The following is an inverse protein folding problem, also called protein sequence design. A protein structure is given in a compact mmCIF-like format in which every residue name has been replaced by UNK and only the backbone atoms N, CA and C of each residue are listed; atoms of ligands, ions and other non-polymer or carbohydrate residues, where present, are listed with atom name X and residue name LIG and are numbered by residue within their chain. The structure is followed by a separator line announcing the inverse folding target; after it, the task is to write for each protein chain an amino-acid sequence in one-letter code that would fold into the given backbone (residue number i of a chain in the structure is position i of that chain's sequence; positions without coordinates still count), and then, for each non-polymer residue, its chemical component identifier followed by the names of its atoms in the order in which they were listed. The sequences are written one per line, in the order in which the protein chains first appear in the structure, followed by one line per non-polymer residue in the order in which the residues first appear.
data_IF_694249475155
#
_entry.id   IF_694249475155
#
_cell.length_a   1.000
_cell.length_b   1.000
_cell.length_c   1.000
_cell.angle_alpha   90.00
_cell.angle_beta   90.00
_cell.angle_gamma   90.00
#
_symmetry.space_group_name_H-M   'P 1'
#
loop_
_entity.id
_entity.type
_entity.pdbx_description
1 polymer ?
#
# COMPACT_ATOMS: atom_id res chain seq x y z
N UNK A 1 14.67 -19.07 3.33
CA UNK A 1 13.85 -18.12 1.87
C UNK A 1 13.92 -17.01 2.43
N UNK A 2 14.34 -16.12 2.13
CA UNK A 2 14.42 -13.92 2.41
C UNK A 2 13.44 -13.68 1.43
N UNK A 3 12.42 -12.74 1.89
CA UNK A 3 11.69 -11.87 0.76
C UNK A 3 11.78 -10.83 1.53
N UNK A 4 12.62 -9.85 0.73
CA UNK A 4 12.87 -8.18 1.18
C UNK A 4 12.04 -7.83 0.64
N UNK A 5 10.76 -6.50 1.00
CA UNK A 5 9.86 -5.86 0.43
C UNK A 5 10.58 -4.48 0.96
N UNK A 6 10.63 -3.24 0.29
CA UNK A 6 10.83 -1.84 0.89
C UNK A 6 9.78 -1.14 0.20
N UNK A 7 9.30 -0.40 2.07
CA UNK A 7 8.09 0.60 1.84
C UNK A 7 8.25 1.99 2.33
N UNK A 8 7.95 3.01 1.59
CA UNK A 8 7.57 4.07 1.85
C UNK A 8 6.07 4.27 2.18
N UNK A 9 5.31 4.74 3.03
CA UNK A 9 4.45 5.22 3.41
C UNK A 9 4.31 6.61 3.75
N UNK A 10 3.86 7.42 2.17
CA UNK A 10 3.10 8.97 3.00
C UNK A 10 1.77 8.59 3.15
N UNK A 11 1.20 9.92 3.62
CA UNK A 11 0.07 9.51 4.21
C UNK A 11 -0.04 11.70 3.99
N UNK A 12 -0.30 12.13 3.34
CA UNK A 12 -0.24 13.66 3.28
C UNK A 12 -1.87 13.68 3.48
N UNK A 13 -2.10 14.86 4.52
CA UNK A 13 -3.53 16.35 5.14
C UNK A 13 -2.45 17.18 4.99
N UNK A 14 -3.11 17.98 3.87
CA UNK A 14 -2.45 19.35 3.89
C UNK A 14 -2.58 20.39 4.99
N UNK A 15 -1.98 19.99 6.36
CA UNK A 15 -1.80 22.02 6.91
C UNK A 15 -0.45 22.20 6.81
N UNK A 16 0.11 23.46 6.53
CA UNK A 16 1.07 23.82 6.02
C UNK A 16 1.87 23.95 8.18
N UNK A 17 3.03 22.82 8.15
CA UNK A 17 3.71 22.55 8.54
C UNK A 17 5.58 22.34 7.96
N UNK A 18 6.28 23.10 8.41
CA UNK A 18 7.34 23.08 7.86
C UNK A 18 8.16 21.74 7.94
N UNK A 19 8.65 20.73 7.54
CA UNK A 19 9.20 19.05 7.74
C UNK A 19 10.43 19.94 7.45
N UNK A 20 10.58 18.85 8.87
CA UNK A 20 12.43 18.53 8.73
C UNK A 20 12.56 17.72 7.92
N UNK A 21 13.52 17.38 7.39
CA UNK A 21 14.03 17.03 6.34
C UNK A 21 14.63 15.74 6.94
N UNK A 22 13.88 14.76 7.31
CA UNK A 22 14.09 13.41 7.76
C UNK A 22 13.84 12.19 6.73
N UNK A 23 14.70 11.64 6.47
CA UNK A 23 14.72 10.69 5.69
C UNK A 23 13.63 10.71 4.00
N UNK A 24 14.61 11.62 3.39
CA UNK A 24 14.45 10.89 2.13
C UNK A 24 15.46 10.92 1.31
N UNK A 25 14.98 9.18 0.98
CA UNK A 25 15.48 8.17 1.08
C UNK A 25 15.86 6.45 1.56
N UNK A 26 15.69 6.95 2.62
CA UNK A 26 15.34 5.56 3.56
C UNK A 26 13.88 4.60 3.31
N UNK A 27 13.99 3.70 3.43
CA UNK A 27 13.10 2.44 3.37
C UNK A 27 12.80 1.09 4.34
N UNK A 28 11.70 0.87 4.64
CA UNK A 28 11.40 -0.41 5.78
C UNK A 28 11.62 -1.35 5.27
N UNK A 29 12.57 -2.63 5.74
CA UNK A 29 12.57 -4.03 4.84
C UNK A 29 11.74 -4.59 5.66
N UNK A 30 11.63 -5.25 4.94
CA UNK A 30 9.99 -6.55 5.51
C UNK A 30 10.58 -7.86 5.03
N UNK A 31 10.98 -8.69 6.07
CA UNK A 31 11.67 -10.44 5.60
C UNK A 31 10.34 -11.02 5.50
N UNK A 32 9.06 -10.98 5.82
CA UNK A 32 7.92 -12.02 5.82
C UNK A 32 7.70 -12.86 6.72
N UNK A 33 7.94 -12.60 7.61
CA UNK A 33 7.14 -12.95 8.93
C UNK A 33 6.70 -12.41 9.52
N UNK A 34 5.31 -12.94 10.82
CA UNK A 34 4.19 -12.54 11.36
C UNK A 34 4.61 -11.49 11.87
N UNK A 35 5.76 -11.10 12.88
CA UNK A 35 6.11 -9.95 13.15
C UNK A 35 6.89 -8.81 12.59
N UNK A 36 6.94 -8.62 11.26
CA UNK A 36 7.31 -7.82 9.86
C UNK A 36 5.97 -7.04 9.55
N UNK A 37 5.53 -5.99 10.50
CA UNK A 37 5.07 -4.98 10.31
C UNK A 37 4.76 -4.09 10.59
N UNK A 38 4.62 -2.68 10.40
CA UNK A 38 4.60 -1.15 10.85
C UNK A 38 3.23 -0.97 11.28
N UNK A 39 2.55 -1.10 12.50
CA UNK A 39 1.45 -0.57 13.38
C UNK A 39 1.40 0.54 13.52
N UNK A 40 0.40 1.49 12.84
CA UNK A 40 -0.16 2.63 13.44
C UNK A 40 -1.50 2.50 14.53
N UNK A 41 -1.20 3.14 15.61
CA UNK A 41 -2.72 3.40 16.44
C UNK A 41 -3.91 3.76 15.15
N UNK A 42 -4.85 3.09 15.56
CA UNK A 42 -6.31 3.48 15.40
C UNK A 42 -6.57 5.00 14.99
N UNK A 43 -7.21 5.37 14.00
CA UNK A 43 -7.70 7.27 14.27
C UNK A 43 -9.19 6.79 13.32
N UNK A 44 -9.78 8.06 13.49
CA UNK A 44 -10.81 7.91 12.51
C UNK A 44 -10.12 8.89 11.14
N UNK A 45 -9.38 9.87 11.33
CA UNK A 45 -8.66 9.78 9.89
C UNK A 45 -7.99 8.98 9.06
N UNK A 46 -8.06 7.74 9.02
CA UNK A 46 -7.74 6.71 9.10
C UNK A 46 -9.59 6.01 8.24
N UNK A 47 -10.37 6.13 8.36
CA UNK A 47 -11.18 5.33 7.96
C UNK A 47 -12.39 6.33 6.39
N UNK A 48 -12.17 5.38 5.84
CA UNK A 48 -13.05 5.67 4.07
C UNK A 48 -14.19 5.42 4.67
N UNK A 49 -14.52 7.24 4.53
CA UNK A 49 -15.86 7.55 4.73
C UNK A 49 -16.65 8.53 3.36
N UNK A 50 -16.41 7.61 2.54
CA UNK A 50 -17.49 7.94 1.28
C UNK A 50 -16.54 9.36 0.56
N UNK A 51 -15.30 9.87 1.19
CA UNK A 51 -15.26 11.39 0.20
C UNK A 51 -14.53 11.03 -1.24
N UNK A 52 -13.09 11.02 -0.79
CA UNK A 52 -12.27 10.85 -1.24
C UNK A 52 -10.89 9.80 -1.03
N UNK A 53 -10.44 9.12 -1.76
CA UNK A 53 -8.72 8.75 -0.80
C UNK A 53 -8.21 8.59 -1.89
N UNK A 54 -6.96 8.33 -0.89
CA UNK A 54 -5.41 7.67 -1.80
C UNK A 54 -4.52 6.83 -0.88
N UNK A 55 -4.52 5.69 -1.33
CA UNK A 55 -3.39 5.17 -0.39
C UNK A 55 -2.20 4.41 -1.61
N UNK A 56 -1.21 5.01 -1.13
CA UNK A 56 0.16 4.56 -1.85
C UNK A 56 1.36 4.19 -1.24
N UNK A 57 1.92 3.98 -1.92
CA UNK A 57 3.68 3.60 -1.57
C UNK A 57 4.71 3.10 -2.53
N UNK A 58 5.89 3.29 -2.59
CA UNK A 58 6.94 2.98 -3.31
C UNK A 58 7.57 1.68 -2.70
N UNK A 59 7.41 0.82 -3.76
CA UNK A 59 7.47 -0.86 -3.23
C UNK A 59 8.58 -1.02 -3.99
N UNK A 60 9.73 -2.48 -3.45
CA UNK A 60 10.70 -2.89 -4.47
C UNK A 60 10.87 -4.51 -3.30
N UNK A 61 9.78 -5.28 -4.66
CA UNK A 61 9.92 -6.42 -4.23
C UNK A 61 10.71 -7.33 -4.54
N UNK A 62 11.86 -8.15 -3.94
CA UNK A 62 13.05 -8.95 -4.41
C UNK A 62 12.53 -10.45 -4.25
N UNK A 63 11.45 -10.74 -3.90
CA UNK A 63 11.17 -12.40 -4.69
C UNK A 63 9.79 -12.55 -4.69
N UNK A 64 9.25 -13.56 -4.91
CA UNK A 64 7.89 -13.85 -5.39
C UNK A 64 7.15 -13.92 -4.22
N UNK A 65 5.62 -13.34 -3.77
CA UNK A 65 4.97 -13.84 -2.56
C UNK A 65 4.35 -14.80 -2.60
N UNK A 66 4.57 -15.76 -1.47
CA UNK A 66 3.94 -16.67 -0.94
C UNK A 66 2.53 -16.49 -0.41
N UNK A 67 1.48 -16.43 -0.67
CA UNK A 67 -0.07 -15.93 -0.38
C UNK A 67 0.02 -14.37 -0.68
N UNK A 68 -0.53 -13.70 0.13
CA UNK A 68 -1.16 -12.36 0.12
C UNK A 68 0.29 -11.20 0.63
N UNK A 69 1.05 -10.51 -0.22
CA UNK A 69 2.22 -9.33 0.12
C UNK A 69 1.42 -8.27 0.79
N UNK A 70 0.71 -8.31 1.95
CA UNK A 70 0.46 -7.07 2.31
C UNK A 70 1.41 -5.65 2.08
N UNK A 71 1.23 -4.92 1.35
CA UNK A 71 1.58 -3.23 1.45
C UNK A 71 0.36 -2.38 2.34
N UNK A 72 -0.83 -2.16 2.62
CA UNK A 72 -1.39 -1.61 3.80
C UNK A 72 -2.59 -2.24 3.63
N UNK A 73 -2.79 -2.43 5.15
CA UNK A 73 -3.87 -2.73 5.70
C UNK A 73 -4.29 -2.21 6.77
N UNK A 74 -6.07 -1.86 6.68
CA UNK A 74 -7.06 -1.81 7.88
C UNK A 74 -7.63 -2.97 8.14
N UNK A 75 -7.36 -3.83 9.05
CA UNK A 75 -8.28 -5.17 8.42
C UNK A 75 -10.11 -4.75 8.68
N UNK A 76 -10.57 -5.54 7.81
CA UNK A 76 -12.08 -5.51 7.48
C UNK A 76 -12.82 -4.20 7.22
N UNK A 77 -11.80 -3.63 6.72
CA UNK A 77 -11.87 -2.19 6.23
C UNK A 77 -11.83 -2.19 4.39
N UNK A 78 -9.96 -2.24 4.32
CA UNK A 78 -9.42 -1.80 3.29
C UNK A 78 -7.68 -2.68 3.08
N UNK A 79 -7.38 -2.95 1.64
CA UNK A 79 -6.02 -3.79 2.27
C UNK A 79 -5.83 -3.57 0.43
N UNK A 80 -3.95 -3.20 0.45
CA UNK A 80 -3.51 -3.03 -1.10
C UNK A 80 -2.63 -3.96 -0.83
N UNK A 81 -2.30 -4.85 -1.90
CA UNK A 81 -1.20 -5.95 -1.63
C UNK A 81 -0.40 -6.79 -3.22
N UNK A 82 0.70 -7.44 -2.84
CA UNK A 82 0.95 -7.74 -4.57
C UNK A 82 0.49 -9.27 -3.98
N UNK A 83 -0.89 -10.02 -4.64
CA UNK A 83 -1.21 -11.16 -5.07
C UNK A 83 -1.80 -11.79 -6.22
N UNK A 84 -1.97 -13.04 -5.91
CA UNK A 84 -2.31 -13.57 -7.35
C UNK A 84 -0.95 -14.08 -8.22
N UNK A 85 -0.13 -14.40 -8.02
CA UNK A 85 1.23 -14.64 -8.87
C UNK A 85 1.70 -12.73 -8.54
N UNK A 86 1.83 -12.10 -7.80
CA UNK A 86 2.34 -10.45 -7.39
C UNK A 86 1.68 -9.85 -8.61
N UNK A 87 0.18 -9.84 -8.74
CA UNK A 87 -0.13 -8.97 -9.17
C UNK A 87 -0.30 -7.58 -8.40
N UNK A 88 -0.35 -6.19 -8.25
CA UNK A 88 -0.93 -5.35 -7.61
C UNK A 88 -2.09 -5.22 -7.71
N UNK A 89 -2.47 -5.32 -6.74
CA UNK A 89 -4.30 -5.27 -6.30
C UNK A 89 -4.66 -5.04 -5.00
N UNK A 90 -6.13 -4.39 -4.90
CA UNK A 90 -6.28 -3.51 -3.75
C UNK A 90 -8.19 -4.40 -3.48
N UNK A 91 -8.28 -4.21 -1.99
CA UNK A 91 -9.78 -4.62 -1.65
C UNK A 91 -10.08 -3.11 -0.65
N UNK A 92 -11.82 -3.04 -1.04
CA UNK A 92 -11.95 -1.88 -0.03
C UNK A 92 -13.87 -2.64 0.35
N UNK A 93 -14.02 -2.31 1.33
CA UNK A 93 -15.25 -3.01 2.08
C UNK A 93 -16.55 -1.74 1.85
N UNK A 94 -17.29 -2.41 0.59
CA UNK A 94 -18.03 -1.40 -0.01
C UNK A 94 -19.49 -2.08 -0.23
N UNK A 95 -19.79 -3.34 0.56
CA UNK A 95 -20.79 -3.77 0.52
C UNK A 95 -20.89 -5.30 0.21
N UNK A 96 -19.50 -5.43 -0.40
CA UNK A 96 -19.04 -6.67 -0.50
C UNK A 96 -17.22 -6.90 -0.42
N UNK A 97 -17.01 -7.96 0.18
CA UNK A 97 -14.98 -7.82 -0.09
C UNK A 97 -14.84 -8.72 -1.67
N UNK A 98 -14.28 -7.88 -2.20
CA UNK A 98 -13.13 -8.43 -3.53
C UNK A 98 -11.95 -7.72 -3.81
N UNK A 99 -11.35 -7.92 -4.71
CA UNK A 99 -10.32 -7.70 -5.22
C UNK A 99 -10.00 -7.38 -6.32
N UNK A 100 -9.60 -6.29 -6.50
CA UNK A 100 -9.35 -5.47 -8.40
C UNK A 100 -7.84 -4.83 -8.45
N UNK A 101 -8.28 -4.84 -9.58
CA UNK A 101 -6.30 -3.98 -9.94
C UNK A 101 -5.64 -5.00 -11.13
N UNK A 102 -4.83 -4.93 -11.47
CA UNK A 102 -3.61 -5.48 -11.62
C UNK A 102 -2.58 -4.72 -11.85
N UNK A 103 -1.80 -5.56 -13.26
CA UNK A 103 -0.21 -5.00 -13.37
C UNK A 103 0.50 -5.74 -12.21
N UNK A 104 1.49 -6.05 -12.76
CA UNK A 104 2.84 -6.82 -12.25
C UNK A 104 4.09 -5.64 -12.01
N UNK A 105 4.21 -5.58 -10.56
CA UNK A 105 5.84 -4.57 -10.49
C UNK A 105 6.86 -5.74 -10.62
N UNK A 106 7.70 -5.44 -11.20
CA UNK A 106 8.81 -5.94 -11.69
C UNK A 106 9.81 -6.23 -10.68
N UNK A 107 10.90 -7.52 -10.59
CA UNK A 107 11.30 -7.73 -9.15
C UNK A 107 12.65 -6.68 -9.40
N UNK A 108 13.42 -6.36 -8.19
CA UNK A 108 14.45 -5.69 -7.73
C UNK A 108 14.57 -3.97 -8.39
N UNK A 109 13.60 -3.88 -8.54
CA UNK A 109 13.11 -1.63 -8.82
C UNK A 109 12.77 -1.65 -8.57
N UNK A 110 12.59 -0.40 -8.09
CA UNK A 110 11.67 0.72 -6.96
C UNK A 110 10.34 0.88 -8.09
N UNK A 111 8.98 0.60 -7.83
CA UNK A 111 7.88 0.81 -8.08
C UNK A 111 6.85 1.93 -7.27
N UNK A 112 6.42 2.71 -8.07
CA UNK A 112 4.95 3.14 -7.03
C UNK A 112 4.03 3.14 -7.84
N UNK A 113 3.24 2.62 -6.29
CA UNK A 113 1.89 1.98 -6.72
C UNK A 113 0.65 3.07 -5.40
N UNK A 114 -0.02 2.88 -6.24
CA UNK A 114 -1.28 3.68 -5.86
C UNK A 114 -2.47 3.42 -6.33
N UNK A 115 -3.19 3.50 -5.10
CA UNK A 115 -4.92 3.40 -5.50
C UNK A 115 -5.83 4.36 -5.36
N UNK A 116 -6.27 5.23 -5.67
CA UNK A 116 -7.05 6.51 -5.77
C UNK A 116 -8.54 6.21 -6.03
N UNK A 117 -9.66 6.89 -5.34
CA UNK A 117 -11.33 7.47 -5.48
C UNK A 117 -11.19 8.70 -5.52
N UNK A 118 -11.66 9.15 -6.47
CA UNK A 118 -12.16 10.64 -6.32
C UNK A 118 -13.73 11.03 -6.58
N UNK A 119 -14.59 9.97 -5.19
CA UNK A 119 -15.71 10.32 -5.03
C UNK A 119 -16.68 9.52 -6.02
N UNK A 120 -16.41 9.16 -7.17
CA UNK A 120 -17.07 8.29 -8.41
C UNK A 120 -16.50 7.15 -8.65
N UNK A 121 -14.95 6.93 -9.16
CA UNK A 121 -14.26 5.92 -9.61
C UNK A 121 -12.69 5.45 -8.55
N UNK A 122 -13.06 4.18 -8.79
CA UNK A 122 -11.59 3.43 -7.98
C UNK A 122 -10.38 3.16 -9.40
N UNK A 123 -9.23 3.96 -8.88
CA UNK A 123 -7.91 3.56 -9.92
C UNK A 123 -6.86 2.90 -9.03
N UNK A 124 -6.24 2.05 -9.77
CA UNK A 124 -5.34 1.40 -9.36
C UNK A 124 -3.80 2.03 -10.30
N UNK A 125 -2.43 1.83 -9.84
CA UNK A 125 -1.56 2.65 -10.95
C UNK A 125 -0.43 1.61 -10.19
N UNK A 126 0.25 1.17 -11.39
CA UNK A 126 2.03 1.31 -11.27
C UNK A 126 2.59 1.63 -11.97
N UNK A 127 3.24 2.60 -11.44
CA UNK A 127 4.66 3.52 -11.96
C UNK A 127 3.50 4.71 -12.76
N UNK A 128 2.85 5.48 -11.98
CA UNK A 128 1.87 6.36 -12.14
C UNK A 128 1.77 7.76 -10.82
#
# INVERSE_FOLDING_TARGET
MKLNLFCIIAIALFWSCSLAVGAENSAVEFFGNAADSVIFPDSPSLDINGKEFTMEAWVFPTAPQNGDGIIINKEDTYEMALRNGDLFMFAIQAGAWDWFGGGKPTMNEWHHVAVTYDGKRTESWVDG
#
